data_IF_327782168105
#
_entry.id   IF_327782168105
#
_cell.length_a   1.000
_cell.length_b   1.000
_cell.length_c   1.000
_cell.angle_alpha   90.00
_cell.angle_beta   90.00
_cell.angle_gamma   90.00
#
_symmetry.space_group_name_H-M   'P 1'
#
loop_
_entity.id
_entity.type
_entity.pdbx_description
1 polymer ?
#
# COMPACT_ATOMS: atom_id res chain seq x y z
N UNK A 1 30.99 54.87 14.83
CA UNK A 1 30.08 55.46 13.89
C UNK A 1 30.81 55.58 12.50
N UNK A 2 30.81 55.23 11.44
CA UNK A 2 29.49 54.04 10.66
C UNK A 2 29.85 53.29 10.05
N UNK A 3 29.45 52.08 10.20
CA UNK A 3 29.55 50.96 9.15
C UNK A 3 28.92 51.35 7.90
N UNK A 4 29.21 51.55 6.70
CA UNK A 4 28.72 51.36 5.72
C UNK A 4 28.08 50.38 5.23
N UNK A 5 26.72 49.76 4.88
CA UNK A 5 26.01 49.02 4.29
C UNK A 5 26.67 48.71 2.43
N UNK A 6 26.92 47.28 2.37
CA UNK A 6 26.69 46.85 0.60
C UNK A 6 27.31 45.49 0.41
N UNK A 7 27.18 44.36 0.01
CA UNK A 7 26.16 44.04 -0.69
C UNK A 7 26.51 42.32 -1.19
N UNK A 8 25.02 41.70 -0.53
CA UNK A 8 24.69 40.27 -1.25
C UNK A 8 25.74 39.85 -2.20
N UNK A 9 26.44 38.76 -1.73
CA UNK A 9 26.23 37.74 -2.70
C UNK A 9 25.59 36.34 -1.40
N UNK A 10 24.23 36.27 -1.33
CA UNK A 10 23.93 34.90 -1.06
C UNK A 10 24.48 34.30 -1.93
N UNK A 11 25.52 33.10 -1.40
CA UNK A 11 25.30 31.78 -2.09
C UNK A 11 24.40 30.88 -1.38
N UNK A 12 23.16 31.00 -2.08
CA UNK A 12 21.87 29.74 -1.96
C UNK A 12 23.04 28.73 -1.79
N UNK A 13 22.98 28.00 -0.66
CA UNK A 13 23.56 26.36 -0.46
C UNK A 13 22.14 25.74 -1.22
N UNK A 14 22.32 25.02 -2.06
CA UNK A 14 21.51 24.19 -2.48
C UNK A 14 20.85 23.53 -1.54
N UNK A 15 19.85 23.55 -0.94
CA UNK A 15 19.03 22.66 -0.43
C UNK A 15 18.68 21.56 -1.12
N UNK A 16 19.73 20.53 -1.38
CA UNK A 16 19.51 19.24 -2.47
C UNK A 16 18.22 18.54 -1.46
N UNK A 17 17.47 18.28 -2.18
CA UNK A 17 15.98 17.77 -1.59
C UNK A 17 16.82 16.25 -0.68
N UNK A 18 16.81 16.44 0.38
CA UNK A 18 17.07 15.23 0.86
C UNK A 18 15.63 14.49 0.88
N UNK A 19 15.37 14.01 -0.22
CA UNK A 19 13.93 13.01 0.15
C UNK A 19 14.54 11.87 -0.66
N UNK A 20 15.39 11.22 0.51
CA UNK A 20 15.87 9.76 0.65
C UNK A 20 14.72 9.03 0.46
N UNK A 21 14.39 8.44 -0.87
CA UNK A 21 13.72 7.46 -1.66
C UNK A 21 13.69 6.37 -0.27
N UNK A 22 13.11 6.28 1.07
CA UNK A 22 13.09 5.30 2.08
C UNK A 22 12.17 3.95 1.27
N UNK A 23 12.73 3.25 0.30
CA UNK A 23 12.23 1.97 0.32
C UNK A 23 11.50 1.77 0.97
N UNK A 24 9.99 2.48 1.43
CA UNK A 24 9.23 2.04 1.90
C UNK A 24 8.30 0.19 1.33
N UNK A 25 8.53 -0.39 2.07
CA UNK A 25 7.55 -2.13 1.13
C UNK A 25 6.53 -1.73 0.54
N UNK A 26 6.45 -1.16 -0.80
CA UNK A 26 5.26 -0.53 -1.35
C UNK A 26 4.07 -1.58 -1.04
N UNK A 27 3.14 -2.19 -0.40
CA UNK A 27 2.03 -2.43 -0.58
C UNK A 27 1.43 -1.98 -1.78
N UNK A 28 0.70 -2.96 -3.04
CA UNK A 28 0.04 -2.67 -4.05
C UNK A 28 -0.94 -3.24 -4.52
N UNK A 29 -2.46 -3.54 -5.04
CA UNK A 29 -3.25 -4.13 -5.66
C UNK A 29 -3.25 -3.94 -6.87
N UNK A 30 -3.25 -4.81 -8.11
CA UNK A 30 -2.88 -4.69 -9.33
C UNK A 30 -3.92 -5.90 -10.18
N UNK A 31 -4.54 -5.26 -11.00
CA UNK A 31 -5.36 -6.60 -12.03
C UNK A 31 -4.27 -7.25 -12.48
N UNK A 32 -4.24 -7.89 -13.91
CA UNK A 32 -3.44 -8.75 -14.49
C UNK A 32 -3.24 -7.78 -15.67
N UNK A 33 -3.61 -6.24 -15.99
CA UNK A 33 -3.00 -5.56 -16.69
C UNK A 33 -1.77 -4.53 -16.24
N UNK A 34 -1.77 -4.90 -14.65
CA UNK A 34 -0.52 -3.85 -13.76
C UNK A 34 -1.13 -2.90 -13.38
N UNK A 35 -2.59 -2.18 -13.53
CA UNK A 35 -3.18 -1.27 -13.28
C UNK A 35 -2.99 -1.12 -11.81
N UNK A 36 -3.03 -0.15 -11.16
CA UNK A 36 -2.83 -0.20 -9.61
C UNK A 36 -4.48 -0.05 -9.44
N UNK A 37 -4.92 -0.62 -8.23
CA UNK A 37 -6.23 -0.53 -7.45
C UNK A 37 -6.41 -0.09 -6.53
N UNK A 38 -5.47 -0.39 -5.52
CA UNK A 38 -5.46 0.24 -4.32
C UNK A 38 -3.96 0.11 -3.70
N UNK A 39 -3.18 1.19 -3.34
CA UNK A 39 -1.72 1.68 -2.26
C UNK A 39 -2.46 1.21 -0.72
N UNK A 40 -1.05 1.08 0.35
CA UNK A 40 -1.09 1.06 1.14
C UNK A 40 -2.18 2.39 1.64
N UNK A 41 -1.86 3.42 1.17
CA UNK A 41 -2.60 4.99 1.06
C UNK A 41 -4.23 4.68 1.84
N UNK A 42 -4.37 4.09 0.40
CA UNK A 42 -6.01 3.29 0.14
C UNK A 42 -6.67 2.59 1.50
N UNK A 43 -6.03 2.35 2.42
CA UNK A 43 -5.75 1.68 3.97
C UNK A 43 -6.02 2.76 4.92
N UNK A 44 -6.86 2.04 5.40
CA UNK A 44 -7.02 2.84 7.48
C UNK A 44 -6.51 2.12 8.39
N UNK A 45 -5.92 0.59 7.73
CA UNK A 45 -4.92 -0.14 8.48
C UNK A 45 -5.27 -2.04 8.17
N UNK A 46 -4.15 -2.56 8.29
CA UNK A 46 -4.09 -3.68 8.08
C UNK A 46 -4.15 -4.55 9.79
N UNK A 47 -4.46 -6.10 9.78
CA UNK A 47 -4.73 -6.90 10.38
C UNK A 47 -4.16 -8.21 10.34
N UNK A 48 -3.40 -8.99 10.96
CA UNK A 48 -3.65 -10.41 10.53
C UNK A 48 -4.71 -11.35 11.79
N UNK A 49 -5.09 -12.30 10.95
CA UNK A 49 -6.29 -13.29 11.56
C UNK A 49 -5.10 -14.84 11.14
N UNK A 50 -5.43 -15.25 12.37
CA UNK A 50 -5.20 -17.29 12.23
C UNK A 50 -6.73 -17.97 12.03
N UNK A 51 -6.78 -18.80 11.36
CA UNK A 51 -7.64 -19.59 11.10
C UNK A 51 -7.72 -20.54 10.32
N UNK A 52 -8.25 -21.68 11.49
CA UNK A 52 -7.86 -23.47 10.67
C UNK A 52 -6.55 -23.38 10.79
N UNK A 53 -5.65 -23.33 11.42
CA UNK A 53 -4.06 -23.46 10.60
C UNK A 53 -3.42 -22.31 9.30
N UNK A 54 -4.32 -21.43 8.85
CA UNK A 54 -3.68 -20.61 7.63
C UNK A 54 -3.68 -19.01 8.30
N UNK A 55 -2.51 -18.35 7.91
CA UNK A 55 -2.60 -16.94 7.97
C UNK A 55 -3.37 -15.73 6.81
N UNK A 56 -4.65 -15.10 7.65
CA UNK A 56 -5.16 -14.23 7.06
C UNK A 56 -4.53 -12.96 6.99
N UNK A 57 -5.00 -12.25 5.82
CA UNK A 57 -4.37 -10.60 6.11
C UNK A 57 -5.67 -10.26 5.79
N UNK A 58 -6.34 -9.40 6.97
CA UNK A 58 -7.18 -8.28 6.64
C UNK A 58 -7.01 -6.74 6.47
N UNK A 59 -7.32 -6.48 5.23
CA UNK A 59 -7.24 -4.92 5.46
C UNK A 59 -8.42 -4.01 5.66
N UNK A 60 -8.59 -3.06 6.00
CA UNK A 60 -9.62 -2.14 5.77
C UNK A 60 -9.57 -0.75 5.18
N UNK A 61 -10.50 -0.59 4.19
CA UNK A 61 -10.02 0.71 3.09
C UNK A 61 -10.76 1.97 4.07
N UNK A 62 -10.04 3.21 3.97
CA UNK A 62 -10.44 4.37 3.49
C UNK A 62 -11.77 4.93 3.34
N UNK A 63 -11.77 4.18 2.03
CA UNK A 63 -13.53 4.89 1.85
C UNK A 63 -14.07 3.26 1.98
N UNK A 64 -15.13 3.62 2.34
CA UNK A 64 -16.29 2.00 2.72
C UNK A 64 -16.98 1.87 1.14
N UNK A 65 -16.62 2.72 0.39
CA UNK A 65 -17.08 2.08 -0.73
C UNK A 65 -16.26 1.23 -1.93
N UNK A 66 -15.02 1.60 -1.73
CA UNK A 66 -13.90 1.08 -2.60
C UNK A 66 -13.77 -0.63 -3.05
N UNK A 67 -13.85 -1.47 -1.89
CA UNK A 67 -13.54 -2.63 -1.87
C UNK A 67 -14.99 -3.03 -2.55
N UNK A 68 -15.92 -3.14 -2.39
CA UNK A 68 -17.33 -2.77 -3.20
C UNK A 68 -17.32 -2.46 -4.61
N UNK A 69 -16.68 -1.23 -5.03
CA UNK A 69 -16.20 -0.99 -6.01
C UNK A 69 -15.62 -2.01 -7.17
N UNK A 70 -14.16 -1.96 -6.59
CA UNK A 70 -12.78 -2.87 -6.77
C UNK A 70 -13.39 -4.27 -6.79
N UNK A 71 -14.22 -5.08 -6.33
CA UNK A 71 -14.87 -6.61 -6.09
C UNK A 71 -15.74 -6.33 -7.54
N UNK A 72 -16.79 -5.49 -7.39
CA UNK A 72 -18.11 -5.48 -8.78
C UNK A 72 -17.76 -5.22 -10.02
N UNK A 73 -15.98 -4.58 -10.24
CA UNK A 73 -15.31 -4.13 -11.19
C UNK A 73 -14.82 -5.46 -11.68
N UNK A 74 -14.03 -6.00 -10.98
CA UNK A 74 -13.40 -7.21 -11.25
C UNK A 74 -13.89 -8.12 -10.74
N UNK A 75 -14.95 -9.14 -11.30
CA UNK A 75 -15.67 -9.82 -10.81
C UNK A 75 -15.02 -11.27 -11.47
N UNK A 76 -14.16 -12.12 -10.90
CA UNK A 76 -13.73 -13.48 -11.76
C UNK A 76 -12.66 -12.98 -12.35
N UNK A 77 -11.53 -11.95 -12.03
CA UNK A 77 -10.17 -11.92 -12.59
C UNK A 77 -9.55 -12.35 -11.31
N UNK A 78 -8.44 -12.48 -12.12
CA UNK A 78 -7.14 -11.84 -10.50
C UNK A 78 -6.82 -10.86 -10.30
N UNK A 79 -6.56 -10.89 -9.15
CA UNK A 79 -6.06 -9.72 -8.17
C UNK A 79 -4.92 -9.79 -7.75
N UNK A 80 -3.89 -9.78 -8.25
CA UNK A 80 -2.54 -9.61 -7.64
C UNK A 80 -2.00 -8.15 -6.45
N UNK A 81 -1.56 -9.37 -5.56
CA UNK A 81 -0.83 -7.87 -3.93
C UNK A 81 0.45 -8.33 -4.45
N UNK A 82 0.57 -6.91 -4.11
CA UNK A 82 2.31 -7.07 -4.20
C UNK A 82 2.89 -6.64 -2.78
N UNK A 83 3.90 -6.91 -2.69
CA UNK A 83 4.90 -6.75 -1.83
C UNK A 83 6.14 -5.95 -1.91
N UNK A 84 6.30 -5.05 -2.40
CA UNK A 84 7.05 -3.73 -3.26
C UNK A 84 7.14 -4.02 -4.84
N UNK A 85 7.87 -5.38 -5.17
CA UNK A 85 8.29 -5.92 -6.34
C UNK A 85 7.62 -7.11 -6.86
N UNK A 86 7.35 -7.39 -5.36
CA UNK A 86 7.16 -9.58 -5.65
C UNK A 86 5.87 -9.66 -5.02
N UNK A 87 5.61 -10.23 -6.05
CA UNK A 87 3.59 -10.63 -5.69
C UNK A 87 4.29 -12.31 -4.60
N UNK A 88 2.79 -11.46 -3.76
CA UNK A 88 3.10 -11.94 -2.59
C UNK A 88 1.35 -12.90 -2.22
N UNK A 89 0.77 -12.72 -3.52
CA UNK A 89 -0.49 -13.28 -3.40
C UNK A 89 -1.51 -13.20 -4.86
N UNK A 90 -2.46 -13.95 -5.34
CA UNK A 90 -3.37 -13.38 -6.94
C UNK A 90 -4.10 -14.14 -6.77
N UNK A 91 -5.16 -14.11 -5.84
CA UNK A 91 -6.67 -14.33 -5.49
C UNK A 91 -7.21 -14.11 -6.63
N UNK A 92 -8.76 -15.13 -7.03
CA UNK A 92 -9.09 -14.74 -8.14
C UNK A 92 -11.00 -13.64 -6.98
N UNK A 93 -11.09 -12.85 -7.38
CA UNK A 93 -12.32 -12.13 -6.81
C UNK A 93 -13.65 -12.96 -7.57
N UNK A 94 -14.38 -13.63 -6.25
CA UNK A 94 -15.30 -14.94 -6.62
C UNK A 94 -16.42 -14.39 -6.11
N UNK A 95 -16.43 -13.17 -5.54
CA UNK A 95 -18.06 -12.43 -4.38
C UNK A 95 -17.35 -10.75 -4.24
N UNK A 96 -19.07 -10.32 -4.64
CA UNK A 96 -18.83 -8.96 -4.45
C UNK A 96 -18.71 -8.76 -3.12
N UNK A 97 -18.01 -7.88 -2.27
CA UNK A 97 -18.01 -7.37 -0.90
C UNK A 97 -18.21 -6.53 -0.82
N UNK A 98 -19.84 -6.55 0.16
CA UNK A 98 -20.45 -5.20 0.12
C UNK A 98 -19.77 -4.55 1.96
N UNK A 99 -18.24 -4.96 2.19
CA UNK A 99 -17.86 -4.23 3.27
C UNK A 99 -16.78 -3.31 3.25
N UNK A 100 -16.34 -2.86 4.29
CA UNK A 100 -15.09 -1.75 3.95
C UNK A 100 -13.62 -2.61 4.49
N UNK A 101 -13.83 -3.41 4.87
CA UNK A 101 -12.83 -4.51 4.65
C UNK A 101 -12.60 -6.05 3.37
N UNK A 102 -11.60 -6.17 3.22
CA UNK A 102 -11.30 -7.77 2.33
C UNK A 102 -10.09 -8.09 2.99
N UNK A 103 -10.55 -9.41 3.07
CA UNK A 103 -9.67 -10.79 3.62
C UNK A 103 -9.12 -11.72 2.41
N UNK A 104 -7.41 -10.96 2.03
CA UNK A 104 -6.91 -11.53 1.44
C UNK A 104 -6.16 -12.93 2.33
N UNK A 105 -6.17 -13.84 1.42
CA UNK A 105 -5.84 -15.06 1.58
C UNK A 105 -4.90 -15.49 0.20
N UNK A 106 -3.42 -16.34 0.59
CA UNK A 106 -2.65 -16.10 -0.29
C UNK A 106 -1.52 -17.28 -0.22
N UNK A 107 -0.43 -17.74 -0.87
CA UNK A 107 1.00 -17.98 -0.74
C UNK A 107 2.14 -17.89 -0.10
N UNK A 108 1.90 -16.76 0.36
CA UNK A 108 2.66 -15.77 1.15
C UNK A 108 2.80 -16.74 2.32
N UNK A 109 4.86 -16.34 3.46
CA UNK A 109 5.21 -16.75 4.49
C UNK A 109 4.28 -15.96 6.00
N UNK A 110 4.26 -16.36 6.77
CA UNK A 110 4.13 -15.87 7.49
C UNK A 110 4.76 -14.15 8.30
N UNK A 111 5.74 -14.24 7.45
CA UNK A 111 6.88 -12.66 7.64
C UNK A 111 6.53 -11.73 6.82
N UNK A 112 6.09 -12.35 5.51
CA UNK A 112 6.34 -11.31 4.17
C UNK A 112 4.12 -11.25 4.52
N UNK A 113 3.54 -11.68 5.72
CA UNK A 113 2.20 -11.01 5.92
C UNK A 113 2.28 -10.43 6.66
N UNK A 114 3.80 -10.43 7.92
CA UNK A 114 3.87 -9.29 9.07
C UNK A 114 4.62 -8.16 8.18
N UNK A 115 4.92 -8.05 7.13
CA UNK A 115 5.82 -6.65 6.57
C UNK A 115 4.34 -6.11 5.86
N UNK A 116 3.71 -7.03 5.23
CA UNK A 116 2.38 -6.42 4.45
C UNK A 116 1.96 -5.43 5.46
N UNK A 117 1.44 -5.80 7.13
CA UNK A 117 0.55 -5.04 7.66
C UNK A 117 1.30 -4.09 8.46
N UNK A 118 2.27 -4.05 8.89
CA UNK A 118 3.43 -3.59 9.20
C UNK A 118 3.83 -1.67 8.35
N UNK A 119 3.97 -2.52 6.43
CA UNK A 119 3.86 -1.52 5.88
C UNK A 119 2.37 -0.13 5.74
N UNK A 120 1.21 -1.46 6.01
CA UNK A 120 0.20 -0.30 5.64
C UNK A 120 -0.16 0.41 6.86
N UNK A 121 0.77 -0.08 8.03
CA UNK A 121 0.20 0.73 9.41
C UNK A 121 1.29 1.90 9.89
N UNK A 122 1.95 2.23 8.55
CA UNK A 122 3.06 3.36 8.90
C UNK A 122 2.68 4.65 8.36
#
# INVERSE_FOLDING_TARGET
MKFAVSAIMALLVMVGCQNSAQSFEEVSLKNEQGEVLATAEDFAGASLNEREGDTLITVKFEDESKAKELTERHLGETISVYLSEEVVSSPAIQTVIDSRSLEINGDYTKEEAELFVDSVNQ
#
